data_IF_268518109112
#
_entry.id   IF_268518109112
#
_cell.length_a   1.000
_cell.length_b   1.000
_cell.length_c   1.000
_cell.angle_alpha   90.00
_cell.angle_beta   90.00
_cell.angle_gamma   90.00
#
_symmetry.space_group_name_H-M   'P 1'
#
loop_
_entity.id
_entity.type
_entity.pdbx_description
1 polymer ?
#
# COMPACT_ATOMS: atom_id res chain seq x y z
N UNK A 1 8.13 -5.60 11.35
CA UNK A 1 7.82 -5.83 10.01
C UNK A 1 7.01 -6.46 8.84
N UNK A 2 5.58 -5.92 8.90
CA UNK A 2 4.45 -6.75 8.15
C UNK A 2 3.66 -5.78 6.99
N UNK A 3 4.16 -6.68 5.94
CA UNK A 3 3.35 -5.98 5.15
C UNK A 3 1.88 -6.58 4.96
N UNK A 4 1.55 -4.91 4.38
CA UNK A 4 -0.53 -5.99 4.42
C UNK A 4 -0.59 -6.68 3.27
N UNK A 5 -1.04 -7.47 3.35
CA UNK A 5 -2.21 -8.39 3.00
C UNK A 5 -2.95 -8.11 1.42
N UNK A 6 -3.49 -7.28 1.94
CA UNK A 6 -4.08 -5.99 1.27
C UNK A 6 -4.15 -5.75 -0.24
N UNK A 7 -3.08 -4.70 0.32
CA UNK A 7 -2.60 -3.63 -0.72
C UNK A 7 -1.26 -3.67 -0.70
N UNK A 8 -0.54 -4.88 -0.04
CA UNK A 8 1.17 -4.83 0.10
C UNK A 8 2.11 -3.41 0.52
N UNK A 9 1.41 -2.37 1.51
CA UNK A 9 1.93 -1.61 2.15
C UNK A 9 2.56 -1.95 3.27
N UNK A 10 3.92 -1.61 3.55
CA UNK A 10 4.71 -1.56 4.46
C UNK A 10 4.44 -0.36 5.86
N UNK A 11 3.84 -0.71 6.87
CA UNK A 11 3.37 -0.22 7.88
C UNK A 11 4.96 0.06 8.40
N UNK A 12 5.26 1.46 7.92
CA UNK A 12 6.50 2.61 8.25
C UNK A 12 6.60 3.54 9.84
N UNK A 13 5.47 3.38 10.32
CA UNK A 13 4.86 4.15 10.92
C UNK A 13 4.65 5.73 9.99
N UNK A 14 4.51 5.60 9.23
CA UNK A 14 4.39 6.77 8.38
C UNK A 14 2.61 7.42 8.12
N UNK A 15 2.36 8.63 8.97
CA UNK A 15 0.95 8.93 9.02
C UNK A 15 0.55 9.68 8.31
N UNK A 16 -0.99 10.79 8.33
CA UNK A 16 -1.08 11.71 7.88
C UNK A 16 0.08 13.12 7.34
N UNK A 17 0.19 13.38 8.81
CA UNK A 17 1.48 14.40 8.74
C UNK A 17 2.81 14.51 7.73
N UNK A 18 2.63 12.99 7.77
CA UNK A 18 4.11 13.10 6.59
C UNK A 18 4.10 12.01 5.32
N UNK A 19 2.75 12.30 5.21
CA UNK A 19 2.06 10.95 3.97
C UNK A 19 2.74 11.82 2.48
N UNK A 20 3.33 12.53 2.37
CA UNK A 20 3.83 12.87 1.26
C UNK A 20 5.45 12.45 1.21
N UNK A 21 5.99 11.90 1.84
CA UNK A 21 7.44 12.25 2.35
C UNK A 21 8.18 10.42 1.83
N UNK A 22 8.83 10.18 1.21
CA UNK A 22 9.08 8.64 0.55
C UNK A 22 10.39 8.55 1.22
N UNK A 23 10.46 7.40 2.20
CA UNK A 23 11.04 7.04 2.93
C UNK A 23 11.97 6.04 2.65
N UNK A 24 12.05 5.47 1.17
CA UNK A 24 12.97 4.44 0.70
C UNK A 24 13.10 2.99 1.81
N UNK A 25 11.82 2.84 2.04
CA UNK A 25 11.56 1.65 2.35
C UNK A 25 11.59 0.24 1.94
N UNK A 26 10.84 -1.09 1.80
CA UNK A 26 10.61 -1.96 1.31
C UNK A 26 9.09 -1.36 0.15
N UNK A 27 8.11 0.01 0.63
CA UNK A 27 8.08 0.56 -0.35
C UNK A 27 8.28 1.65 -1.26
N UNK A 28 9.68 1.44 -1.45
CA UNK A 28 10.35 2.15 -2.26
C UNK A 28 10.23 3.13 -2.59
N UNK A 29 10.37 3.70 -4.05
CA UNK A 29 9.88 5.17 -4.15
C UNK A 29 8.48 5.57 -3.89
N UNK A 30 7.89 4.88 -3.34
CA UNK A 30 6.23 5.70 -3.02
C UNK A 30 6.11 5.98 -1.45
N UNK A 31 5.63 7.36 -1.68
CA UNK A 31 4.81 8.16 -0.26
C UNK A 31 3.32 7.50 -0.27
N UNK A 32 2.53 7.78 1.20
CA UNK A 32 1.70 6.94 1.71
C UNK A 32 0.36 7.55 0.60
N UNK A 33 0.36 9.14 0.37
CA UNK A 33 -0.47 9.38 -0.42
C UNK A 33 -0.34 8.76 -1.84
N UNK A 34 0.81 8.94 -2.49
CA UNK A 34 0.46 8.01 -4.06
C UNK A 34 -0.38 6.41 -3.48
N UNK A 35 -0.15 5.84 -2.37
CA UNK A 35 -0.31 4.61 -2.43
C UNK A 35 -1.83 4.03 -2.52
N UNK A 36 -2.52 5.26 -1.09
CA UNK A 36 -3.98 6.05 -1.32
C UNK A 36 -4.30 6.44 -2.25
N UNK A 37 -3.65 6.63 -3.19
CA UNK A 37 -4.20 6.81 -5.15
C UNK A 37 -4.17 5.66 -5.89
N UNK A 38 -3.74 4.95 -5.66
CA UNK A 38 -3.43 3.33 -6.15
C UNK A 38 -4.16 2.74 -5.72
N UNK A 39 -4.14 2.44 -4.62
CA UNK A 39 -5.06 1.86 -3.57
C UNK A 39 -6.84 1.52 -4.70
N UNK A 40 -7.56 3.31 -4.07
CA UNK A 40 -8.42 3.24 -4.79
C UNK A 40 -9.00 3.24 -6.53
N UNK A 41 -7.46 3.35 -6.76
CA UNK A 41 -7.56 2.78 -8.32
C UNK A 41 -7.64 1.55 -8.67
N UNK A 42 -6.79 -0.17 -7.88
CA UNK A 42 -6.78 -0.62 -8.29
C UNK A 42 -6.27 -1.72 -6.82
N UNK A 43 -6.24 -1.28 -6.08
CA UNK A 43 -6.98 -2.26 -4.61
C UNK A 43 -5.59 -2.55 -4.18
N UNK A 44 -4.29 -1.90 -4.94
CA UNK A 44 -2.59 -2.36 -4.01
C UNK A 44 -2.11 -0.83 -3.96
N UNK A 45 -1.19 -1.02 -3.00
CA UNK A 45 -0.31 0.61 -3.19
C UNK A 45 0.25 0.89 -4.24
N UNK A 46 0.45 0.13 -5.38
CA UNK A 46 0.98 0.33 -6.84
C UNK A 46 0.97 -0.93 -7.19
N UNK A 47 0.63 -0.70 -8.68
CA UNK A 47 0.08 -1.74 -9.83
C UNK A 47 1.40 -2.60 -9.95
N UNK A 48 2.21 -2.57 -9.44
CA UNK A 48 3.58 -3.74 -9.47
C UNK A 48 3.07 -4.45 -8.24
N UNK A 49 2.52 -4.19 -7.14
CA UNK A 49 2.00 -5.01 -6.34
C UNK A 49 0.86 -5.91 -6.50
N UNK A 50 -0.33 -5.55 -7.34
CA UNK A 50 -0.77 -6.71 -7.98
C UNK A 50 -1.00 -7.85 -7.58
N UNK A 51 0.25 -8.67 -8.41
CA UNK A 51 0.46 -10.16 -8.41
C UNK A 51 0.56 -10.99 -6.91
N UNK A 52 0.37 -9.76 -5.93
CA UNK A 52 1.21 -10.11 -4.04
C UNK A 52 0.04 -9.90 -3.46
N UNK A 53 -0.70 -9.22 -4.07
CA UNK A 53 -2.22 -8.84 -3.09
C UNK A 53 -2.60 -9.96 -2.80
N UNK A 54 -3.76 -10.43 -1.80
CA UNK A 54 -4.52 -11.54 -1.01
C UNK A 54 -5.59 -11.38 -2.23
N UNK A 55 -6.63 -12.08 -2.52
CA UNK A 55 -7.24 -12.34 -3.03
C UNK A 55 -8.99 -11.73 -1.89
N UNK A 56 -9.75 -11.03 -2.22
CA UNK A 56 -10.81 -10.78 -1.31
C UNK A 56 -11.60 -11.62 -0.97
N UNK A 57 -11.77 -11.65 0.21
CA UNK A 57 -12.87 -12.58 0.73
C UNK A 57 -14.01 -13.14 0.40
N UNK A 58 -14.68 -14.13 0.80
CA UNK A 58 -16.12 -14.60 0.07
C UNK A 58 -16.94 -13.56 0.56
N UNK A 59 -16.72 -13.07 1.51
CA UNK A 59 -17.69 -12.16 2.74
C UNK A 59 -17.57 -10.81 2.60
N UNK A 60 -15.87 -10.19 1.93
CA UNK A 60 -15.86 -9.13 1.86
C UNK A 60 -16.56 -8.81 0.28
N UNK A 61 -17.74 -7.93 -0.12
CA UNK A 61 -18.21 -7.49 -0.99
C UNK A 61 -17.96 -5.73 -1.35
#
# INVERSE_FOLDING_TARGET
MVLCPVCWWEDDGQEDSDAAEVRLTVNGQLSLDQAREYYTQCGAAHPRFLPYVRKPEPAEH
#
